data_IF_913583900842
#
_entry.id   IF_913583900842
#
_cell.length_a   1.000
_cell.length_b   1.000
_cell.length_c   1.000
_cell.angle_alpha   90.00
_cell.angle_beta   90.00
_cell.angle_gamma   90.00
#
_symmetry.space_group_name_H-M   'P 1'
#
loop_
_entity.id
_entity.type
_entity.pdbx_description
1 polymer ?
#
# COMPACT_ATOMS: atom_id res chain seq x y z
N UNK A 1 30.15 8.29 2.55
CA UNK A 1 28.33 7.77 2.46
C UNK A 1 28.37 7.94 0.78
N UNK A 2 28.76 8.77 -0.11
CA UNK A 2 28.57 8.56 -1.49
C UNK A 2 28.76 6.79 -1.53
N UNK A 3 30.02 6.57 -1.64
CA UNK A 3 30.22 5.14 -2.18
C UNK A 3 29.35 3.87 -1.85
N UNK A 4 28.58 3.93 -0.72
CA UNK A 4 27.18 2.72 0.45
C UNK A 4 26.30 3.55 -0.75
N UNK A 5 25.91 4.75 -1.20
CA UNK A 5 24.34 5.26 -1.70
C UNK A 5 24.86 4.84 -3.72
N UNK A 6 26.07 4.57 -4.22
CA UNK A 6 26.13 4.54 -5.48
C UNK A 6 26.02 3.01 -5.66
N UNK A 7 26.75 1.90 -4.46
CA UNK A 7 26.23 0.63 -3.98
C UNK A 7 25.15 0.33 -3.93
N UNK A 8 24.62 0.93 -3.39
CA UNK A 8 23.05 0.59 -3.47
C UNK A 8 21.84 1.10 -4.57
N UNK A 9 22.09 2.03 -5.28
CA UNK A 9 22.03 2.63 -6.37
C UNK A 9 21.88 1.23 -7.79
N UNK A 10 23.41 1.27 -7.61
CA UNK A 10 24.03 -0.21 -8.74
C UNK A 10 23.06 -1.27 -8.07
N UNK A 11 23.29 -1.91 -7.07
CA UNK A 11 22.47 -2.93 -6.30
C UNK A 11 21.20 -3.30 -7.02
N UNK A 12 20.21 -1.80 -6.84
CA UNK A 12 18.75 -1.92 -6.99
C UNK A 12 19.14 -2.12 -8.67
N UNK A 13 19.91 -1.05 -9.12
CA UNK A 13 19.25 -1.31 -10.77
C UNK A 13 19.85 -2.71 -11.19
N UNK A 14 20.60 -3.45 -10.88
CA UNK A 14 21.36 -4.69 -11.02
C UNK A 14 20.34 -5.27 -10.94
N UNK A 15 19.76 -5.48 -9.93
CA UNK A 15 18.24 -6.18 -9.23
C UNK A 15 17.24 -6.22 -9.85
N UNK A 16 16.92 -5.09 -10.78
CA UNK A 16 15.80 -4.85 -11.28
C UNK A 16 16.08 -5.63 -13.13
N UNK A 17 16.80 -5.35 -13.34
CA UNK A 17 17.61 -5.88 -14.66
C UNK A 17 17.97 -7.20 -14.64
N UNK A 18 18.23 -8.03 -13.69
CA UNK A 18 17.78 -9.65 -13.53
C UNK A 18 16.65 -10.02 -13.02
N UNK A 19 15.88 -9.10 -12.81
CA UNK A 19 14.28 -9.70 -12.61
C UNK A 19 13.46 -9.69 -14.16
N UNK A 20 13.60 -8.20 -14.76
CA UNK A 20 13.34 -8.06 -15.60
C UNK A 20 13.58 -9.05 -17.01
N UNK A 21 15.08 -9.00 -17.19
CA UNK A 21 15.50 -9.73 -18.43
C UNK A 21 16.11 -10.80 -18.09
N UNK A 22 16.96 -11.43 -16.59
CA UNK A 22 17.04 -12.19 -16.32
C UNK A 22 16.31 -14.11 -16.65
N UNK A 23 15.13 -13.99 -17.15
CA UNK A 23 14.10 -15.00 -17.08
C UNK A 23 13.98 -16.01 -15.72
N UNK A 24 14.42 -15.15 -14.49
CA UNK A 24 14.21 -15.94 -12.81
C UNK A 24 12.95 -16.14 -12.97
N UNK A 25 11.62 -15.14 -13.20
CA UNK A 25 10.36 -15.58 -12.87
C UNK A 25 9.55 -15.58 -13.89
N UNK A 26 8.95 -16.35 -14.17
CA UNK A 26 7.53 -16.40 -15.45
C UNK A 26 6.51 -15.60 -14.00
N UNK A 27 6.53 -14.55 -14.77
CA UNK A 27 4.56 -14.09 -13.83
C UNK A 27 4.10 -13.61 -15.18
N UNK A 28 3.06 -14.69 -15.29
CA UNK A 28 1.70 -14.55 -16.00
C UNK A 28 0.52 -14.38 -15.78
N UNK A 29 -0.26 -13.31 -15.62
CA UNK A 29 -1.40 -13.77 -15.40
C UNK A 29 -2.49 -14.07 -16.48
N UNK A 30 -3.43 -15.01 -15.96
CA UNK A 30 -4.07 -15.33 -16.88
C UNK A 30 -5.57 -14.10 -17.02
N UNK A 31 -6.52 -14.43 -18.35
CA UNK A 31 -7.57 -13.22 -18.06
C UNK A 31 -7.70 -13.02 -17.00
N UNK A 32 -8.45 -14.07 -15.92
CA UNK A 32 -9.57 -13.31 -15.44
C UNK A 32 -8.67 -12.93 -14.08
N UNK A 33 -7.41 -13.52 -13.62
CA UNK A 33 -6.62 -13.07 -12.55
C UNK A 33 -6.43 -11.58 -13.15
N UNK A 34 -6.06 -11.06 -14.55
CA UNK A 34 -5.51 -9.92 -15.03
C UNK A 34 -6.85 -8.96 -14.53
N UNK A 35 -8.28 -9.70 -14.62
CA UNK A 35 -9.45 -8.65 -14.66
C UNK A 35 -9.53 -8.41 -13.11
N UNK A 36 -9.06 -9.09 -12.32
CA UNK A 36 -9.23 -8.91 -10.50
C UNK A 36 -8.08 -8.18 -10.23
N UNK A 37 -6.59 -8.17 -10.67
CA UNK A 37 -5.99 -6.86 -10.62
C UNK A 37 -6.48 -5.61 -11.01
N UNK A 38 -7.49 -5.60 -12.35
CA UNK A 38 -7.61 -4.38 -13.08
C UNK A 38 -8.97 -3.73 -11.90
N UNK A 39 -9.68 -5.01 -11.14
CA UNK A 39 -10.89 -4.55 -10.13
C UNK A 39 -10.14 -3.88 -8.88
N UNK A 40 -9.10 -4.39 -8.23
CA UNK A 40 -8.56 -3.77 -7.12
C UNK A 40 -7.22 -2.45 -7.56
N UNK A 41 -6.97 -2.13 -8.74
CA UNK A 41 -6.81 -0.97 -8.95
C UNK A 41 -7.75 0.16 -8.80
N UNK A 42 -8.86 -0.02 -9.05
CA UNK A 42 -10.12 0.45 -9.00
C UNK A 42 -10.80 0.70 -7.61
N UNK A 43 -10.29 -0.56 -6.17
CA UNK A 43 -10.63 -0.25 -5.03
C UNK A 43 -9.09 0.61 -4.62
N UNK A 44 -7.93 0.46 -4.82
CA UNK A 44 -7.27 1.58 -4.88
C UNK A 44 -7.18 3.07 -5.13
N UNK A 45 -7.84 3.23 -6.44
CA UNK A 45 -8.29 4.90 -6.43
C UNK A 45 -9.69 5.48 -5.90
N UNK A 46 -10.42 4.28 -5.30
CA UNK A 46 -11.28 4.58 -4.99
C UNK A 46 -11.47 4.86 -3.28
N UNK A 47 -10.03 4.66 -2.30
CA UNK A 47 -9.58 4.51 -1.31
C UNK A 47 -8.70 5.61 -1.25
N UNK A 48 -7.94 6.09 -2.39
CA UNK A 48 -6.95 7.32 -2.79
C UNK A 48 -8.28 8.70 -2.45
N UNK A 49 -9.45 8.47 -3.12
CA UNK A 49 -10.37 9.31 -3.97
C UNK A 49 -10.84 9.50 -2.37
N UNK A 50 -11.18 9.00 -1.55
CA UNK A 50 -12.10 9.13 0.17
C UNK A 50 -10.70 9.58 0.83
N UNK A 51 -9.59 9.00 1.11
CA UNK A 51 -8.39 9.99 1.87
C UNK A 51 -8.30 11.40 1.05
N UNK A 52 -8.25 11.66 0.13
CA UNK A 52 -8.12 13.07 -0.65
C UNK A 52 -9.71 13.73 -0.30
N UNK A 53 -10.75 13.13 -0.21
CA UNK A 53 -11.63 14.30 -0.17
C UNK A 53 -12.17 14.22 1.07
N UNK A 54 -12.03 13.68 2.44
CA UNK A 54 -12.09 13.51 3.80
C UNK A 54 -10.67 14.71 4.07
N UNK A 55 -9.24 14.43 3.78
CA UNK A 55 -8.60 15.49 3.92
C UNK A 55 -8.83 16.79 3.65
N UNK A 56 -9.16 17.10 2.29
CA UNK A 56 -9.62 18.24 1.91
C UNK A 56 -10.72 19.02 3.04
N UNK A 57 -12.15 18.44 3.16
CA UNK A 57 -13.12 18.69 3.98
C UNK A 57 -12.48 18.66 5.74
N UNK A 58 -11.74 17.27 6.03
CA UNK A 58 -11.31 17.83 7.55
C UNK A 58 -10.53 18.58 7.45
N UNK A 59 -9.31 19.13 6.36
CA UNK A 59 -8.04 19.50 6.74
C UNK A 59 -7.17 19.01 7.79
N UNK A 60 -7.29 17.79 7.52
CA UNK A 60 -6.25 16.74 7.73
C UNK A 60 -5.57 16.48 6.42
N UNK A 61 -4.76 15.90 6.58
CA UNK A 61 -4.06 15.46 5.02
C UNK A 61 -3.68 14.22 5.77
N UNK A 62 -3.49 13.75 6.55
CA UNK A 62 -2.98 12.14 7.68
C UNK A 62 -3.78 11.35 7.34
N UNK A 63 -4.92 11.57 6.28
CA UNK A 63 -5.89 10.27 6.24
C UNK A 63 -5.26 9.19 5.36
N UNK A 64 -4.34 9.02 4.67
CA UNK A 64 -3.53 7.53 4.70
C UNK A 64 -2.72 6.93 5.98
N UNK A 65 -2.45 7.87 7.00
CA UNK A 65 -2.22 7.16 7.99
C UNK A 65 -2.69 6.56 9.09
N UNK A 66 -4.83 7.03 8.46
CA UNK A 66 -5.71 6.37 9.22
C UNK A 66 -5.96 4.93 8.35
N UNK A 67 -5.93 4.71 7.38
CA UNK A 67 -5.93 3.74 6.54
C UNK A 67 -5.14 2.50 5.86
N UNK A 68 -3.61 3.16 6.38
CA UNK A 68 -2.44 2.41 5.40
C UNK A 68 -2.62 0.82 6.36
N UNK A 69 -3.04 0.86 7.86
CA UNK A 69 -2.86 -0.43 8.42
C UNK A 69 -4.01 -1.28 8.21
N UNK A 70 -5.19 -0.95 7.66
CA UNK A 70 -6.69 -1.41 7.20
C UNK A 70 -6.62 -2.24 5.47
N UNK A 71 -5.69 -1.15 4.69
CA UNK A 71 -5.88 -1.32 3.22
C UNK A 71 -5.20 -2.60 3.04
N UNK A 72 -4.04 -2.82 3.11
CA UNK A 72 -3.42 -4.26 2.93
C UNK A 72 -4.26 -5.56 2.81
N UNK A 73 -5.01 -5.50 4.12
CA UNK A 73 -6.08 -6.97 4.35
C UNK A 73 -6.95 -6.74 3.49
N UNK A 74 -7.83 -5.42 2.86
CA UNK A 74 -9.13 -5.21 2.28
C UNK A 74 -8.37 -6.06 0.75
N UNK A 75 -6.95 -5.39 0.30
CA UNK A 75 -6.80 -6.33 -1.22
C UNK A 75 -5.87 -7.31 -0.51
N UNK A 76 -5.23 -8.32 0.11
CA UNK A 76 -5.26 -9.54 0.03
C UNK A 76 -6.77 -10.56 0.44
N UNK A 77 -7.36 -9.58 1.02
CA UNK A 77 -8.53 -10.55 1.19
C UNK A 77 -9.56 -10.53 -0.08
N UNK A 78 -9.52 -9.75 -0.89
CA UNK A 78 -10.28 -8.75 -2.08
C UNK A 78 -9.16 -10.23 -2.98
N UNK A 79 -8.37 -10.35 -3.10
CA UNK A 79 -7.64 -11.35 -4.40
C UNK A 79 -8.38 -12.95 -3.91
N UNK A 80 -8.06 -13.20 -2.33
CA UNK A 80 -8.21 -14.38 -1.75
C UNK A 80 -9.81 -14.61 -2.10
N UNK A 81 -10.86 -13.85 -1.93
CA UNK A 81 -12.15 -14.65 -2.28
C UNK A 81 -11.86 -15.02 -3.42
N UNK A 82 -11.35 -13.82 -4.65
CA UNK A 82 -11.38 -14.26 -6.27
C UNK A 82 -10.75 -16.07 -6.64
N UNK A 83 -9.51 -16.29 -5.79
CA UNK A 83 -9.03 -17.20 -6.07
C UNK A 83 -9.59 -18.58 -4.93
N UNK A 84 -11.21 -18.01 -4.96
CA UNK A 84 -11.92 -19.21 -4.47
C UNK A 84 -11.25 -20.09 -3.11
N UNK A 85 -10.47 -18.90 -2.80
CA UNK A 85 -10.13 -19.20 -1.24
C UNK A 85 -8.82 -20.41 -1.32
N UNK A 86 -8.04 -20.51 -2.18
CA UNK A 86 -6.51 -20.75 -1.92
C UNK A 86 -5.85 -20.66 -0.94
N UNK A 87 -5.37 -21.97 -0.87
CA UNK A 87 -4.52 -22.03 0.73
C UNK A 87 -3.83 -21.38 1.05
N UNK A 88 -2.44 -20.77 0.03
CA UNK A 88 -1.45 -19.88 0.43
C UNK A 88 -1.96 -19.07 0.54
N UNK A 89 -3.04 -18.23 -0.20
CA UNK A 89 -3.17 -17.04 -0.17
C UNK A 89 -4.32 -16.57 1.24
N UNK A 90 -4.92 -17.71 1.83
CA UNK A 90 -5.62 -17.36 2.91
C UNK A 90 -4.33 -17.37 3.94
N UNK A 91 -3.18 -18.10 3.62
CA UNK A 91 -2.20 -18.22 5.28
C UNK A 91 -1.76 -16.58 4.87
N UNK A 92 -1.49 -16.06 3.27
CA UNK A 92 -0.79 -14.98 3.33
C UNK A 92 -1.43 -13.65 3.72
N UNK A 93 -2.92 -14.09 3.91
CA UNK A 93 -4.03 -13.38 4.03
C UNK A 93 -4.41 -13.22 5.74
N UNK A 94 -4.38 -14.10 6.29
CA UNK A 94 -4.10 -14.20 7.85
C UNK A 94 -2.58 -13.54 8.44
N UNK A 95 -1.54 -14.02 7.87
CA UNK A 95 -0.56 -12.94 8.56
C UNK A 95 -0.61 -11.84 8.18
N UNK A 96 -1.31 -11.12 7.32
CA UNK A 96 -1.60 -9.68 6.70
C UNK A 96 -2.60 -9.07 7.80
N UNK A 97 -3.42 -9.64 8.31
CA UNK A 97 -4.60 -9.66 9.37
C UNK A 97 -4.31 -9.35 10.80
N UNK A 98 -3.36 -10.33 10.91
CA UNK A 98 -2.67 -10.38 12.20
C UNK A 98 -1.51 -9.04 12.49
N UNK A 99 -0.80 -8.90 11.35
CA UNK A 99 -0.02 -7.83 11.05
C UNK A 99 -0.57 -6.17 11.44
N UNK A 100 -1.71 -6.24 10.45
CA UNK A 100 -2.78 -5.06 10.13
C UNK A 100 -3.25 -5.03 11.48
N UNK A 101 -4.26 -5.41 11.99
CA UNK A 101 -4.57 -5.43 13.33
C UNK A 101 -3.52 -5.07 14.57
N UNK A 102 -2.37 -5.75 14.39
CA UNK A 102 -1.70 -5.03 15.55
C UNK A 102 -1.01 -3.58 15.04
N UNK A 103 -1.09 -3.41 14.01
CA UNK A 103 -0.82 -2.22 13.91
C UNK A 103 -2.10 -0.64 13.97
N UNK A 104 -3.23 -1.15 13.88
CA UNK A 104 -4.51 -0.82 13.85
C UNK A 104 -4.33 -0.30 15.63
N UNK A 105 -4.36 -1.60 15.84
CA UNK A 105 -4.66 -1.21 17.82
C UNK A 105 -2.98 -0.20 18.11
N UNK A 106 -2.07 -0.71 17.80
CA UNK A 106 -0.84 0.71 18.29
C UNK A 106 -1.17 2.09 17.63
N UNK A 107 -1.70 2.03 16.61
CA UNK A 107 -2.08 3.55 16.27
C UNK A 107 -3.28 4.17 16.88
N UNK A 108 -4.23 3.42 17.18
CA UNK A 108 -5.21 3.34 18.18
C UNK A 108 -4.62 4.00 19.58
N UNK A 109 -3.97 3.26 20.23
CA UNK A 109 -3.12 3.23 21.76
C UNK A 109 -2.70 4.64 21.75
N UNK A 110 -2.38 5.28 20.15
CA UNK A 110 -1.72 6.59 20.06
C UNK A 110 -2.10 7.93 19.80
N UNK A 111 -3.42 7.74 20.03
CA UNK A 111 -4.82 8.72 19.75
C UNK A 111 -4.63 9.22 18.03
N UNK A 112 -4.31 7.82 17.37
CA UNK A 112 -4.31 8.29 16.15
C UNK A 112 -5.65 8.06 15.18
N UNK A 113 -6.64 7.37 16.24
CA UNK A 113 -8.08 7.13 16.17
C UNK A 113 -8.65 8.08 16.83
N UNK A 114 -9.67 9.43 15.78
CA UNK A 114 -10.71 9.64 16.77
C UNK A 114 -11.91 9.21 16.88
N UNK A 115 -13.14 9.60 17.64
CA UNK A 115 -14.17 9.31 17.45
C UNK A 115 -14.83 10.00 16.23
N UNK A 116 -14.89 10.93 16.01
CA UNK A 116 -15.28 11.89 15.17
C UNK A 116 -13.90 12.12 14.25
N UNK A 117 -14.40 11.63 12.79
CA UNK A 117 -13.73 11.64 11.62
C UNK A 117 -12.61 12.58 10.87
N UNK A 118 -13.46 13.99 11.47
CA UNK A 118 -12.73 15.26 10.95
C UNK A 118 -12.17 15.64 12.07
N UNK A 119 -11.97 15.05 13.34
CA UNK A 119 -11.10 15.22 14.38
C UNK A 119 -9.48 13.74 14.58
N UNK A 120 -8.72 14.97 15.08
CA UNK A 120 -7.45 13.51 15.15
C UNK A 120 -6.25 14.75 14.68
N UNK A 121 -4.96 14.38 15.59
CA UNK A 121 -3.76 15.05 15.39
C UNK A 121 -3.08 14.26 13.61
N UNK A 122 -2.91 15.91 12.75
CA UNK A 122 -2.62 15.85 11.86
C UNK A 122 -0.90 15.39 11.99
N UNK A 123 -0.20 14.28 11.03
CA UNK A 123 1.01 14.61 11.31
C UNK A 123 2.16 15.87 10.94
N UNK A 124 2.87 16.80 12.30
CA UNK A 124 3.52 17.30 12.45
C UNK A 124 4.57 17.94 10.87
N UNK A 125 4.97 16.53 10.28
CA UNK A 125 5.49 16.84 9.18
C UNK A 125 4.97 17.61 8.06
N UNK A 126 3.59 17.77 7.82
CA UNK A 126 3.05 18.34 7.22
C UNK A 126 3.25 20.10 7.75
N UNK A 127 3.30 20.18 9.02
CA UNK A 127 3.42 21.80 9.19
C UNK A 127 4.99 22.11 9.03
N UNK A 128 5.88 21.66 9.09
CA UNK A 128 6.91 21.60 8.75
C UNK A 128 7.61 21.83 7.23
N UNK A 129 6.67 21.16 6.28
CA UNK A 129 6.85 21.02 5.50
C UNK A 129 6.67 22.33 4.38
N UNK A 130 5.46 22.83 5.16
CA UNK A 130 4.80 24.34 5.18
C UNK A 130 5.58 25.58 5.55
N UNK A 131 6.36 25.12 6.00
CA UNK A 131 6.78 26.26 6.71
C UNK A 131 8.33 26.39 5.83
N UNK A 132 8.93 25.04 5.08
CA UNK A 132 10.00 25.07 4.99
C UNK A 132 10.20 25.43 3.40
N UNK A 133 8.57 25.27 2.81
CA UNK A 133 8.66 25.05 0.73
C UNK A 133 7.27 26.16 1.29
N UNK A 134 7.42 27.87 0.88
CA UNK A 134 6.69 28.60 0.87
C UNK A 134 5.40 28.21 0.04
N UNK A 135 5.97 27.63 -1.44
CA UNK A 135 4.75 27.46 -2.43
C UNK A 135 3.69 26.58 -2.16
N UNK A 136 3.96 25.52 -0.99
CA UNK A 136 2.96 24.89 -0.22
C UNK A 136 2.05 25.51 0.56
N UNK A 137 2.07 26.98 0.70
CA UNK A 137 1.08 27.75 1.44
C UNK A 137 -0.08 28.13 0.42
N UNK A 138 0.06 28.05 -0.73
CA UNK A 138 -1.26 28.20 -1.89
C UNK A 138 -1.97 27.07 -1.74
N UNK A 139 -3.20 27.07 -1.72
CA UNK A 139 -4.19 26.11 -1.01
C UNK A 139 -4.55 24.58 -2.30
N UNK A 140 -4.28 25.73 -3.72
CA UNK A 140 -4.17 24.66 -4.85
C UNK A 140 -3.12 23.85 -5.18
N UNK A 141 -1.80 24.29 -5.12
CA UNK A 141 -0.67 23.54 -5.01
C UNK A 141 -0.38 22.92 -3.95
N UNK A 142 -1.22 23.33 -2.60
CA UNK A 142 -1.21 22.13 -1.39
C UNK A 142 -2.47 21.05 -1.81
N UNK A 143 -3.54 20.83 -2.43
CA UNK A 143 -4.23 20.35 -2.90
C UNK A 143 -4.18 19.21 -3.65
N UNK A 144 -3.06 19.71 -4.76
CA UNK A 144 -2.27 18.97 -5.99
C UNK A 144 -1.51 18.14 -5.54
N UNK A 145 -0.65 18.40 -4.52
CA UNK A 145 0.14 17.88 -3.64
C UNK A 145 -0.51 16.63 -3.13
N UNK A 146 -1.39 17.07 -1.97
CA UNK A 146 -2.12 16.27 -0.93
C UNK A 146 -2.95 15.47 -2.19
N UNK A 147 -3.42 15.71 -3.45
CA UNK A 147 -3.87 14.46 -3.79
C UNK A 147 -2.69 13.38 -4.74
N UNK A 148 -1.29 13.97 -5.60
CA UNK A 148 -0.60 13.36 -6.50
C UNK A 148 0.69 12.43 -5.47
N UNK A 149 0.64 13.53 -4.13
CA UNK A 149 2.13 12.56 -3.31
C UNK A 149 1.55 12.04 -1.73
N UNK A 150 0.03 12.58 -1.20
CA UNK A 150 0.12 12.37 0.14
C UNK A 150 -0.68 10.88 -0.43
N UNK A 151 -2.06 10.94 -0.84
CA UNK A 151 -2.85 10.42 -0.96
C UNK A 151 -2.61 9.10 -2.39
N UNK A 152 -2.44 9.57 -3.56
CA UNK A 152 -2.45 8.46 -4.69
C UNK A 152 -0.62 7.83 -4.51
N UNK A 153 0.39 8.80 -4.52
CA UNK A 153 1.76 7.71 -4.31
C UNK A 153 1.70 6.70 -2.93
N UNK A 154 1.22 7.59 -1.55
CA UNK A 154 1.28 6.43 -0.65
C UNK A 154 0.25 5.82 -0.78
N UNK A 155 -0.73 5.59 -0.73
CA UNK A 155 -1.47 4.45 -0.95
C UNK A 155 -0.94 3.33 -2.68
N UNK A 156 -0.57 4.05 -3.16
CA UNK A 156 0.15 3.15 -4.41
C UNK A 156 0.99 2.15 -3.80
N UNK A 157 2.25 2.93 -2.90
CA UNK A 157 2.95 1.96 -2.15
C UNK A 157 2.47 1.16 -1.52
N UNK A 158 1.37 1.23 -0.87
CA UNK A 158 0.48 0.35 0.18
C UNK A 158 -0.32 -1.04 -0.50
N UNK A 159 -0.58 -0.07 -2.01
CA UNK A 159 -1.36 -1.32 -3.07
C UNK A 159 -0.15 -2.35 -3.70
N UNK A 160 1.11 -1.55 -3.96
CA UNK A 160 2.27 -1.97 -4.38
C UNK A 160 2.57 -3.31 -3.41
N UNK A 161 3.13 -3.11 -2.10
CA UNK A 161 3.71 -4.55 -1.06
C UNK A 161 2.55 -5.48 -0.77
N UNK A 162 1.17 -5.18 -0.94
CA UNK A 162 -0.13 -6.27 -1.32
C UNK A 162 0.32 -6.74 -2.13
N UNK A 163 1.05 -6.35 -3.63
CA UNK A 163 0.35 -7.60 -4.76
C UNK A 163 1.25 -8.77 -4.90
N UNK A 164 2.47 -8.85 -3.67
CA UNK A 164 2.82 -10.06 -3.84
C UNK A 164 2.06 -11.30 -3.57
N UNK A 165 0.50 -11.11 -2.89
CA UNK A 165 -0.20 -12.31 -2.42
C UNK A 165 -1.25 -12.49 -4.28
N UNK A 166 -0.96 -11.97 -4.92
CA UNK A 166 -1.47 -12.37 -6.78
C UNK A 166 -0.01 -13.06 -7.31
N UNK A 167 0.66 -13.06 -6.52
CA UNK A 167 1.82 -13.70 -7.27
C UNK A 167 1.92 -14.74 -6.75
N UNK A 168 1.37 -15.23 -5.13
CA UNK A 168 1.14 -16.35 -4.81
C UNK A 168 -0.08 -17.34 -5.50
N UNK A 169 -0.92 -16.59 -6.19
CA UNK A 169 -1.75 -17.29 -6.60
C UNK A 169 -1.60 -18.34 -8.16
N UNK A 170 -0.63 -18.00 -8.55
CA UNK A 170 0.08 -18.51 -9.77
C UNK A 170 0.77 -20.01 -8.89
N UNK A 171 0.55 -20.30 -7.63
CA UNK A 171 0.91 -21.68 -7.46
C UNK A 171 -0.67 -22.36 -6.94
N UNK A 172 -1.68 -22.32 -7.72
CA UNK A 172 -2.75 -22.26 -7.46
C UNK A 172 -3.56 -23.99 -7.72
N UNK A 173 -2.55 -24.74 -8.69
CA UNK A 173 -2.49 -26.08 -8.76
C UNK A 173 -1.04 -26.84 -8.46
N UNK A 174 -0.52 -26.00 -7.40
CA UNK A 174 0.18 -26.98 -6.64
C UNK A 174 0.22 -26.88 -5.03
N UNK A 175 0.32 -27.92 -4.56
CA UNK A 175 0.33 -28.55 -3.19
C UNK A 175 0.61 -27.29 -2.31
N UNK A 176 0.83 -27.02 -1.03
CA UNK A 176 1.48 -26.19 0.11
C UNK A 176 2.93 -27.17 -0.06
N UNK A 177 3.91 -26.36 0.45
CA UNK A 177 5.24 -27.02 1.09
C UNK A 177 5.77 -26.38 1.59
N UNK A 178 6.87 -27.04 2.37
CA UNK A 178 7.63 -26.48 3.62
C UNK A 178 7.89 -24.63 3.14
N UNK A 179 8.10 -24.41 2.11
CA UNK A 179 8.77 -23.36 1.93
C UNK A 179 7.27 -22.09 2.29
N UNK A 180 5.78 -22.41 2.80
CA UNK A 180 4.96 -22.07 2.73
C UNK A 180 4.52 -21.79 4.27
N UNK A 181 5.41 -22.42 5.22
CA UNK A 181 5.21 -22.45 6.15
C UNK A 181 6.34 -22.11 7.56
N UNK A 182 7.66 -21.89 6.70
CA UNK A 182 8.63 -21.48 7.45
C UNK A 182 8.97 -19.77 7.30
#
# INVERSE_FOLDING_TARGET
MIKKVIALILSLIVLVYIIFYGNIFEFELNKFQMSVFKNSVIIYLFLTGLCFLVGEVSRNYSQVDKVWSIAPMIYVWFFTYHSDFNLRMILMSILVTVWGVRLTYNFARKSGYSIYFWRGEEDYRWQILKERVPIFNIKIIWSIFNLLFICLYQMGLIFLFSLPVLAAWQGENSSLNIYDIV
#
